data_IF_672373724703
#
_entry.id   IF_672373724703
#
_cell.length_a   1.000
_cell.length_b   1.000
_cell.length_c   1.000
_cell.angle_alpha   90.00
_cell.angle_beta   90.00
_cell.angle_gamma   90.00
#
_symmetry.space_group_name_H-M   'P 1'
#
loop_
_entity.id
_entity.type
_entity.pdbx_description
1 polymer ?
#
# COMPACT_ATOMS: atom_id res chain seq x y z
N UNK A 1 -7.73 25.86 1.34
CA UNK A 1 -7.56 24.46 2.15
C UNK A 1 -7.89 23.69 1.24
N UNK A 2 -7.35 22.80 1.17
CA UNK A 2 -7.70 21.74 -0.11
C UNK A 2 -8.75 20.87 0.30
N UNK A 3 -9.92 20.77 -0.89
CA UNK A 3 -10.97 19.95 -0.02
C UNK A 3 -10.50 18.45 -0.03
N UNK A 4 -10.97 17.78 0.72
CA UNK A 4 -10.49 15.87 0.77
C UNK A 4 -11.40 15.50 -0.24
N UNK A 5 -10.68 15.05 -1.32
CA UNK A 5 -11.05 14.56 -2.31
C UNK A 5 -11.62 13.33 -2.36
N UNK A 6 -10.93 12.43 -1.19
CA UNK A 6 -11.45 11.27 -1.44
C UNK A 6 -12.63 10.92 0.02
N UNK A 7 -13.56 11.23 0.21
CA UNK A 7 -14.60 11.03 1.20
C UNK A 7 -15.41 9.55 0.80
N UNK A 8 -14.26 8.32 1.23
CA UNK A 8 -14.82 7.11 1.02
C UNK A 8 -15.93 6.59 1.81
N UNK A 9 -16.59 7.46 2.80
CA UNK A 9 -17.43 7.48 4.09
C UNK A 9 -18.73 7.03 3.23
N UNK A 10 -18.88 7.83 2.08
CA UNK A 10 -19.94 7.78 1.27
C UNK A 10 -20.23 6.73 0.90
N UNK A 11 -19.37 5.77 0.45
CA UNK A 11 -19.48 4.53 -0.15
C UNK A 11 -19.61 3.40 0.22
N UNK A 12 -19.21 3.37 1.73
CA UNK A 12 -19.28 2.33 3.24
C UNK A 12 -20.77 2.37 3.56
N UNK A 13 -20.74 0.66 3.56
CA UNK A 13 -22.20 0.20 4.35
C UNK A 13 -22.19 0.67 5.50
N UNK A 14 -21.58 0.86 6.33
CA UNK A 14 -21.07 1.36 7.98
C UNK A 14 -20.81 2.52 7.35
N UNK A 15 -21.55 3.71 8.20
CA UNK A 15 -20.28 4.72 8.27
C UNK A 15 -19.43 5.23 9.39
N UNK A 16 -18.47 5.45 9.06
CA UNK A 16 -17.17 5.68 9.64
C UNK A 16 -17.73 6.84 10.85
N UNK A 17 -17.50 6.54 11.84
CA UNK A 17 -17.81 7.86 12.82
C UNK A 17 -16.86 8.88 13.20
N UNK A 18 -15.87 8.67 12.80
CA UNK A 18 -14.11 9.24 12.63
C UNK A 18 -13.71 9.10 11.73
N UNK A 19 -13.34 10.09 10.94
CA UNK A 19 -12.62 10.22 9.46
C UNK A 19 -11.12 10.76 9.77
N UNK A 20 -10.10 9.65 9.88
CA UNK A 20 -8.96 9.54 9.72
C UNK A 20 -8.68 11.05 8.77
N UNK A 21 -7.95 12.59 8.72
CA UNK A 21 -7.84 13.13 7.45
C UNK A 21 -6.60 12.44 6.55
N UNK A 22 -6.98 12.37 5.36
CA UNK A 22 -5.60 12.48 4.94
C UNK A 22 -4.46 12.98 4.43
N UNK A 23 -5.20 14.21 4.98
CA UNK A 23 -4.55 15.81 4.42
C UNK A 23 -5.20 16.80 5.68
N UNK A 24 -3.97 17.58 6.39
CA UNK A 24 -4.28 18.60 7.23
C UNK A 24 -3.77 18.28 8.44
N UNK A 25 -3.27 16.81 8.63
CA UNK A 25 -2.76 16.50 9.84
C UNK A 25 -1.11 16.58 9.60
N UNK A 26 -0.66 16.67 10.70
CA UNK A 26 0.90 16.83 10.45
C UNK A 26 1.56 16.07 11.98
N UNK A 27 2.06 14.90 11.29
CA UNK A 27 2.96 14.42 12.88
C UNK A 27 3.79 15.39 12.69
N UNK A 28 4.80 16.12 14.31
CA UNK A 28 5.18 16.59 14.73
C UNK A 28 6.24 15.21 15.25
N UNK A 29 7.74 15.89 15.35
CA UNK A 29 8.71 14.85 15.80
C UNK A 29 8.49 13.96 16.90
N UNK A 30 8.97 12.59 16.95
CA UNK A 30 8.66 11.88 17.88
C UNK A 30 8.52 10.31 17.46
N UNK A 31 8.30 9.60 17.69
CA UNK A 31 8.05 8.32 17.56
C UNK A 31 6.88 7.43 16.32
N UNK A 32 6.05 8.54 16.22
CA UNK A 32 4.89 8.26 15.45
C UNK A 32 5.56 8.92 13.93
N UNK A 33 5.87 9.79 13.77
CA UNK A 33 6.66 10.27 12.81
C UNK A 33 7.75 9.36 11.76
N UNK A 34 8.86 9.44 13.06
CA UNK A 34 9.66 8.32 12.69
C UNK A 34 9.61 6.85 12.19
N UNK A 35 8.66 6.33 12.77
CA UNK A 35 7.82 5.24 12.26
C UNK A 35 7.23 5.36 11.00
N UNK A 36 6.18 6.54 10.95
CA UNK A 36 5.39 6.61 9.61
C UNK A 36 6.75 6.84 8.30
N UNK A 37 7.92 7.44 8.92
CA UNK A 37 9.07 7.88 7.88
C UNK A 37 9.87 6.66 7.29
N UNK A 38 10.17 5.54 8.19
CA UNK A 38 10.65 4.16 7.93
C UNK A 38 9.61 3.53 7.09
N UNK A 39 8.18 3.23 7.21
CA UNK A 39 7.28 2.67 6.60
C UNK A 39 7.38 3.23 4.97
N UNK A 40 7.42 4.42 5.55
CA UNK A 40 7.74 5.37 3.62
C UNK A 40 8.48 5.06 2.91
N UNK A 41 9.74 4.81 3.83
CA UNK A 41 10.96 4.32 3.19
C UNK A 41 11.02 2.84 2.59
N UNK A 42 10.25 1.80 3.34
CA UNK A 42 9.97 0.51 2.89
C UNK A 42 9.58 0.52 1.84
N UNK A 43 8.40 1.04 1.65
CA UNK A 43 7.24 0.89 0.58
C UNK A 43 8.20 1.35 -0.78
N UNK A 44 8.88 2.62 -0.40
CA UNK A 44 9.77 2.95 -1.71
C UNK A 44 10.79 1.77 -1.82
N UNK A 45 11.26 0.82 -1.06
CA UNK A 45 12.41 0.25 -1.37
C UNK A 45 11.78 -1.48 -2.48
N UNK A 46 10.42 -1.13 -2.45
CA UNK A 46 9.82 -2.34 -3.22
C UNK A 46 10.00 -2.59 -4.46
N UNK A 47 10.41 -3.51 -5.37
CA UNK A 47 10.98 -3.99 -6.77
C UNK A 47 9.33 -4.00 -7.00
N UNK A 48 9.29 -3.07 -7.97
CA UNK A 48 7.67 -3.01 -8.66
C UNK A 48 7.55 -4.48 -9.63
N UNK A 49 8.47 -4.82 -10.24
CA UNK A 49 8.49 -6.12 -11.19
C UNK A 49 8.79 -7.49 -10.65
N UNK A 50 9.04 -7.48 -9.18
CA UNK A 50 8.49 -8.73 -8.58
C UNK A 50 7.54 -8.67 -8.05
N UNK A 51 7.14 -7.35 -7.28
CA UNK A 51 5.84 -7.39 -7.14
C UNK A 51 4.16 -7.65 -7.95
N UNK A 52 4.96 -7.62 -9.17
CA UNK A 52 4.01 -7.36 -10.30
C UNK A 52 3.85 -8.81 -11.43
N UNK A 53 4.97 -9.91 -10.86
CA UNK A 53 5.45 -10.95 -11.71
C UNK A 53 4.23 -11.97 -11.34
N UNK A 54 3.40 -11.65 -10.71
CA UNK A 54 2.08 -13.15 -10.78
C UNK A 54 0.96 -12.49 -11.49
N UNK A 55 0.75 -11.40 -11.30
CA UNK A 55 -0.42 -10.67 -12.37
C UNK A 55 0.19 -10.83 -13.92
N UNK A 56 1.62 -10.64 -14.11
CA UNK A 56 1.90 -10.48 -15.55
C UNK A 56 1.71 -12.09 -16.28
N UNK A 57 2.27 -12.57 -15.27
CA UNK A 57 2.09 -14.34 -15.87
C UNK A 57 0.96 -14.62 -16.36
N UNK A 58 0.02 -14.57 -14.69
CA UNK A 58 -1.39 -14.54 -15.43
C UNK A 58 -2.14 -13.86 -16.07
N UNK A 59 -1.41 -13.08 -16.49
CA UNK A 59 -2.05 -12.45 -17.84
C UNK A 59 -1.77 -12.56 -19.62
N UNK A 60 -0.73 -13.62 -19.19
CA UNK A 60 0.29 -14.13 -20.68
C UNK A 60 1.12 -12.73 -21.24
N UNK A 61 1.45 -11.65 -19.89
CA UNK A 61 2.35 -10.72 -20.26
C UNK A 61 3.77 -11.23 -19.93
N UNK A 62 5.09 -10.37 -20.68
CA UNK A 62 6.36 -10.64 -20.18
C UNK A 62 6.17 -10.22 -18.62
N UNK A 63 6.89 -10.93 -17.52
CA UNK A 63 7.19 -10.77 -16.27
C UNK A 63 8.57 -10.81 -16.24
N UNK A 64 9.52 -9.31 -16.04
CA UNK A 64 10.62 -9.65 -15.78
C UNK A 64 10.63 -9.44 -14.07
N UNK A 65 12.15 -10.00 -14.24
CA UNK A 65 12.32 -10.11 -12.68
C UNK A 65 12.36 -11.52 -12.24
N UNK A 66 11.73 -11.43 -11.09
CA UNK A 66 11.38 -12.68 -9.77
C UNK A 66 10.17 -12.52 -8.88
N UNK A 67 9.47 -12.86 -8.70
CA UNK A 67 8.63 -13.04 -7.61
C UNK A 67 9.57 -12.53 -6.23
N UNK A 68 8.58 -12.21 -5.46
CA UNK A 68 9.03 -12.20 -3.83
C UNK A 68 8.68 -13.79 -3.17
N UNK A 69 9.59 -14.18 -2.78
CA UNK A 69 9.60 -15.63 -1.90
C UNK A 69 9.60 -15.73 -0.71
N UNK A 70 8.50 -16.79 -0.18
CA UNK A 70 7.87 -16.61 1.06
C UNK A 70 6.71 -17.11 1.48
N UNK A 71 6.01 -17.16 2.67
CA UNK A 71 5.27 -17.96 2.68
C UNK A 71 3.96 -17.78 1.97
N UNK A 72 3.90 -15.93 1.29
CA UNK A 72 2.72 -15.81 1.55
C UNK A 72 2.53 -15.80 -0.41
N UNK A 73 3.83 -15.15 -1.09
CA UNK A 73 3.89 -15.39 -2.81
C UNK A 73 4.29 -17.09 -3.31
N UNK A 74 4.49 -17.44 -2.08
CA UNK A 74 4.74 -19.46 -3.03
C UNK A 74 3.27 -20.24 -2.69
N UNK A 75 2.00 -19.31 -1.90
CA UNK A 75 1.33 -20.09 -1.78
C UNK A 75 -0.15 -19.22 -2.03
N UNK A 76 -0.26 -17.90 -1.93
CA UNK A 76 -1.01 -16.90 -2.44
C UNK A 76 -0.47 -15.92 -3.38
N UNK A 77 -0.10 -16.52 -4.84
CA UNK A 77 0.40 -15.87 -5.92
C UNK A 77 0.16 -14.73 -6.16
N UNK A 78 0.52 -13.58 -5.79
CA UNK A 78 0.11 -11.85 -5.79
C UNK A 78 -0.31 -11.14 -4.71
N UNK A 79 -0.04 -12.00 -3.23
CA UNK A 79 -0.11 -11.06 -1.85
C UNK A 79 0.94 -11.23 -1.64
N UNK A 80 1.02 -9.89 -1.09
CA UNK A 80 2.56 -9.41 -0.91
C UNK A 80 2.37 -9.06 0.54
N UNK A 81 1.45 -9.59 1.43
CA UNK A 81 1.23 -9.04 3.26
C UNK A 81 2.57 -10.12 3.62
#
# INVERSE_FOLDING_TARGET
MSRQIWNNNDKNVIKDKIFSPLYGVRLLDGLFKDTFENNLGYLKSLDMDAMLYWFRVRAGKNAPGMPYRGHFEDNIKGQTA
#
